data_IF_344435760862
#
_entry.id   IF_344435760862
#
_cell.length_a   1.000
_cell.length_b   1.000
_cell.length_c   1.000
_cell.angle_alpha   90.00
_cell.angle_beta   90.00
_cell.angle_gamma   90.00
#
_symmetry.space_group_name_H-M   'P 1'
#
loop_
_entity.id
_entity.type
_entity.pdbx_description
1 polymer ?
#
# COMPACT_ATOMS: atom_id res chain seq x y z
N UNK A 1 -47.05 0.93 -20.99
CA UNK A 1 -46.99 2.63 -20.51
C UNK A 1 -45.63 2.70 -20.20
N UNK A 2 -45.26 3.72 -21.04
CA UNK A 2 -43.67 4.91 -20.73
C UNK A 2 -43.67 5.09 -19.39
N UNK A 3 -42.91 5.28 -18.74
CA UNK A 3 -42.91 5.98 -17.64
C UNK A 3 -41.38 6.55 -17.77
N UNK A 4 -41.51 7.58 -18.40
CA UNK A 4 -40.67 8.40 -17.98
C UNK A 4 -39.86 9.20 -16.88
N UNK A 5 -38.54 8.75 -16.42
CA UNK A 5 -37.92 9.55 -14.97
C UNK A 5 -37.95 11.03 -15.70
N UNK A 6 -37.74 12.11 -16.13
CA UNK A 6 -37.33 13.23 -16.08
C UNK A 6 -36.58 13.67 -14.78
N UNK A 7 -35.31 13.64 -14.65
CA UNK A 7 -34.16 13.73 -13.71
C UNK A 7 -34.37 15.50 -13.74
N UNK A 8 -34.86 16.55 -13.23
CA UNK A 8 -34.99 17.81 -13.43
C UNK A 8 -33.48 18.09 -12.53
N UNK A 9 -32.21 18.72 -13.12
CA UNK A 9 -31.34 18.81 -12.34
C UNK A 9 -31.21 20.27 -12.47
N UNK A 10 -31.47 20.99 -10.82
CA UNK A 10 -31.89 22.13 -10.82
C UNK A 10 -30.23 22.71 -10.16
N UNK A 11 -29.71 23.22 -11.60
CA UNK A 11 -28.27 24.07 -11.42
C UNK A 11 -28.39 25.64 -10.73
N UNK A 12 -28.46 25.57 -9.49
CA UNK A 12 -28.40 26.98 -8.87
C UNK A 12 -27.03 27.69 -8.88
N UNK A 13 -27.31 28.76 -10.14
CA UNK A 13 -26.15 30.21 -9.98
C UNK A 13 -25.96 30.13 -8.54
N UNK A 14 -24.50 29.82 -8.49
CA UNK A 14 -24.08 30.97 -7.25
C UNK A 14 -23.23 31.81 -8.00
N UNK A 15 -23.26 33.39 -8.62
CA UNK A 15 -22.28 34.07 -8.41
C UNK A 15 -21.93 34.74 -7.17
N UNK A 16 -20.46 34.07 -7.19
CA UNK A 16 -20.02 35.71 -6.24
C UNK A 16 -18.62 34.35 -6.00
N UNK A 17 -17.89 34.51 -7.14
CA UNK A 17 -16.46 33.74 -6.75
C UNK A 17 -15.59 34.70 -6.90
N UNK A 18 -14.76 35.87 -5.82
CA UNK A 18 -13.29 36.30 -6.45
C UNK A 18 -12.67 34.75 -7.38
N UNK A 19 -12.18 34.94 -8.06
CA UNK A 19 -11.14 34.33 -9.01
C UNK A 19 -9.96 33.82 -8.47
N UNK A 20 -10.25 33.01 -7.63
CA UNK A 20 -9.19 31.95 -7.67
C UNK A 20 -8.28 31.66 -8.36
N UNK A 21 -7.13 31.38 -8.36
CA UNK A 21 -6.56 30.95 -9.61
C UNK A 21 -6.12 29.17 -8.82
N UNK A 22 -6.51 28.45 -9.80
CA UNK A 22 -6.25 26.96 -9.50
C UNK A 22 -4.91 26.68 -9.02
N UNK A 23 -4.79 26.02 -8.37
CA UNK A 23 -3.30 25.52 -8.22
C UNK A 23 -3.04 24.07 -8.20
N UNK A 24 -1.91 24.66 -9.25
CA UNK A 24 -0.93 22.62 -10.05
C UNK A 24 0.37 22.55 -9.36
N UNK A 25 -0.11 21.26 -8.79
CA UNK A 25 1.22 21.11 -8.49
C UNK A 25 1.58 19.75 -9.06
N UNK A 26 3.23 19.05 -9.75
CA UNK A 26 3.38 18.43 -10.20
C UNK A 26 4.23 17.53 -9.39
N UNK A 27 4.53 16.05 -9.47
CA UNK A 27 5.37 15.36 -8.81
C UNK A 27 5.80 13.88 -9.49
N UNK A 28 7.13 13.58 -9.05
CA UNK A 28 7.28 12.37 -9.53
C UNK A 28 8.57 11.76 -8.66
N UNK A 29 8.06 10.11 -9.23
CA UNK A 29 8.84 9.15 -8.40
C UNK A 29 9.80 8.22 -9.67
N UNK A 30 11.18 7.96 -9.31
CA UNK A 30 11.20 6.71 -10.28
C UNK A 30 12.76 5.85 -9.35
N UNK A 31 12.28 4.80 -9.49
CA UNK A 31 12.74 3.64 -8.79
C UNK A 31 13.27 2.90 -9.33
N UNK A 32 14.71 2.49 -9.65
CA UNK A 32 15.24 1.89 -10.39
C UNK A 32 16.46 0.20 -9.43
N UNK A 33 16.43 -0.47 -9.70
CA UNK A 33 16.65 -2.14 -9.23
C UNK A 33 17.27 -2.75 -9.74
N UNK A 34 18.06 -3.88 -8.77
CA UNK A 34 18.74 -4.93 -9.18
C UNK A 34 18.65 -5.92 -7.69
N UNK A 35 17.98 -6.63 -8.53
CA UNK A 35 17.66 -8.02 -6.97
C UNK A 35 18.48 -9.34 -7.62
N UNK A 36 18.75 -9.88 -6.51
CA UNK A 36 19.80 -11.42 -6.30
C UNK A 36 19.08 -12.21 -5.84
N UNK A 37 18.70 -13.31 -5.95
CA UNK A 37 17.92 -14.50 -4.86
C UNK A 37 18.92 -15.67 -5.18
N UNK A 38 19.56 -15.41 -4.19
CA UNK A 38 20.37 -16.52 -4.03
C UNK A 38 19.78 -18.33 -3.81
N UNK A 39 18.66 -18.45 -4.35
CA UNK A 39 17.82 -19.52 -4.27
C UNK A 39 17.74 -19.98 -6.35
N UNK A 40 17.98 -19.10 -6.76
CA UNK A 40 18.01 -19.02 -8.18
C UNK A 40 16.65 -19.39 -9.05
N UNK A 41 15.54 -19.23 -8.60
CA UNK A 41 14.27 -19.01 -8.82
C UNK A 41 14.24 -19.09 -10.31
N UNK A 42 13.01 -19.98 -11.47
CA UNK A 42 12.83 -19.55 -12.70
C UNK A 42 13.31 -17.66 -13.02
N UNK A 43 13.08 -17.56 -14.06
CA UNK A 43 13.91 -16.26 -14.39
C UNK A 43 12.94 -15.09 -14.20
N UNK A 44 11.37 -15.40 -14.49
CA UNK A 44 10.29 -14.09 -14.29
C UNK A 44 10.07 -13.46 -12.92
N UNK A 45 10.09 -14.38 -11.19
CA UNK A 45 9.60 -14.00 -10.57
C UNK A 45 10.47 -14.68 -9.71
N UNK A 46 10.73 -14.01 -8.30
CA UNK A 46 12.03 -14.18 -7.93
C UNK A 46 10.67 -14.73 -6.48
N UNK A 47 9.57 -14.14 -5.60
CA UNK A 47 8.46 -14.88 -5.41
C UNK A 47 7.01 -14.46 -5.47
N UNK A 48 6.06 -15.70 -6.12
CA UNK A 48 4.73 -15.25 -6.08
C UNK A 48 3.80 -14.16 -5.26
N UNK A 49 4.19 -13.95 -3.91
CA UNK A 49 3.77 -13.36 -3.07
C UNK A 49 3.98 -12.18 -2.81
N UNK A 50 5.74 -11.23 -3.94
CA UNK A 50 5.86 -10.04 -3.27
C UNK A 50 6.06 -9.30 -4.85
N UNK A 51 5.42 -8.49 -4.97
CA UNK A 51 5.08 -7.24 -6.03
C UNK A 51 5.93 -6.02 -6.30
N UNK A 52 7.18 -5.64 -5.49
CA UNK A 52 7.84 -4.98 -5.44
C UNK A 52 9.15 -5.55 -5.22
N UNK A 53 10.02 -5.03 -6.50
CA UNK A 53 11.86 -5.54 -6.99
C UNK A 53 11.58 -7.21 -7.01
N UNK A 54 10.49 -7.75 -7.29
CA UNK A 54 10.45 -9.11 -8.15
C UNK A 54 11.23 -9.68 -9.18
N UNK A 55 11.68 -8.86 -9.95
CA UNK A 55 13.16 -9.82 -11.10
C UNK A 55 14.43 -10.18 -10.46
N UNK A 56 14.98 -10.91 -10.51
CA UNK A 56 16.25 -11.21 -10.40
C UNK A 56 17.03 -11.34 -11.06
N UNK A 57 18.04 -10.92 -10.66
CA UNK A 57 19.48 -11.10 -11.43
C UNK A 57 19.59 -9.98 -12.58
N UNK A 58 18.80 -8.57 -12.90
CA UNK A 58 18.39 -7.61 -13.79
C UNK A 58 18.66 -6.82 -13.42
N UNK A 59 18.76 -5.19 -13.89
CA UNK A 59 18.52 -4.01 -13.73
C UNK A 59 16.94 -3.78 -14.34
N UNK A 60 16.16 -3.45 -13.26
CA UNK A 60 15.09 -2.90 -13.94
C UNK A 60 14.01 -1.77 -12.76
N UNK A 61 13.27 -1.19 -13.62
CA UNK A 61 12.33 -0.34 -12.89
C UNK A 61 11.01 -0.76 -11.99
N UNK A 62 11.55 -0.13 -10.83
CA UNK A 62 10.14 -1.07 -9.80
C UNK A 62 9.15 -0.08 -10.34
N UNK A 63 9.13 1.21 -9.71
CA UNK A 63 7.78 2.22 -10.21
C UNK A 63 8.39 3.07 -10.65
N UNK A 64 7.62 3.67 -11.90
CA UNK A 64 7.49 5.47 -12.34
C UNK A 64 6.46 6.14 -12.11
N UNK A 65 6.93 6.85 -11.24
CA UNK A 65 5.25 7.96 -11.44
C UNK A 65 5.20 9.26 -11.63
N UNK A 66 4.22 9.66 -12.44
CA UNK A 66 3.92 10.93 -12.65
C UNK A 66 2.69 11.67 -11.98
N UNK A 67 2.65 12.35 -11.35
CA UNK A 67 1.47 13.22 -10.30
C UNK A 67 1.02 14.32 -10.69
N UNK A 68 -0.03 14.71 -10.97
CA UNK A 68 -0.63 16.00 -11.08
C UNK A 68 -1.88 16.25 -9.93
N UNK A 69 -1.82 17.42 -9.02
CA UNK A 69 -2.86 17.59 -7.86
C UNK A 69 -3.09 19.13 -8.50
N UNK A 70 -4.50 19.06 -8.67
CA UNK A 70 -5.32 20.57 -8.75
C UNK A 70 -5.83 20.89 -7.75
N UNK A 71 -5.70 22.36 -7.11
CA UNK A 71 -6.67 22.91 -5.84
C UNK A 71 -7.43 23.93 -6.36
N UNK A 72 -8.08 23.97 -6.12
CA UNK A 72 -9.38 25.31 -6.10
C UNK A 72 -10.51 25.34 -4.98
N UNK A 73 -9.92 26.33 -4.30
CA UNK A 73 -11.14 26.55 -3.08
C UNK A 73 -11.16 25.21 -2.42
N UNK A 74 -12.31 24.62 -1.88
CA UNK A 74 -12.45 23.61 -1.30
C UNK A 74 -12.47 22.42 -1.90
N UNK A 75 -11.78 22.45 -3.22
CA UNK A 75 -11.99 21.02 -4.01
C UNK A 75 -10.62 20.91 -4.59
N UNK A 76 -10.10 18.98 -4.60
CA UNK A 76 -8.94 19.24 -5.35
C UNK A 76 -9.46 18.12 -6.36
N UNK A 77 -7.94 17.68 -6.83
CA UNK A 77 -8.19 17.09 -8.23
C UNK A 77 -7.03 16.39 -7.82
N UNK A 78 -6.31 15.03 -8.31
CA UNK A 78 -5.71 14.34 -8.55
C UNK A 78 -5.47 12.95 -9.48
N UNK A 79 -4.72 13.62 -10.29
CA UNK A 79 -4.14 12.19 -11.32
C UNK A 79 -2.94 11.55 -11.15
N UNK A 80 -2.60 10.31 -11.06
CA UNK A 80 -1.01 10.04 -11.10
C UNK A 80 -1.18 8.84 -12.30
N UNK A 81 -0.13 8.64 -12.98
CA UNK A 81 0.44 7.63 -14.05
C UNK A 81 1.39 7.41 -13.08
N UNK A 82 1.47 5.46 -13.60
CA UNK A 82 2.50 5.00 -13.10
C UNK A 82 2.98 3.93 -14.22
N UNK A 83 4.14 3.24 -14.44
CA UNK A 83 4.64 2.02 -15.16
C UNK A 83 5.80 1.41 -14.02
N UNK A 84 6.05 0.06 -14.49
CA UNK A 84 7.31 -0.61 -14.02
C UNK A 84 6.61 -1.85 -13.61
N UNK A 85 7.80 -2.93 -12.87
CA UNK A 85 7.44 -3.98 -12.95
C UNK A 85 6.88 -4.41 -11.51
N UNK A 86 6.64 -3.28 -10.39
CA UNK A 86 5.53 -3.67 -9.26
C UNK A 86 4.13 -3.64 -9.92
N UNK A 87 4.00 -2.28 -11.14
CA UNK A 87 2.71 -1.96 -12.16
C UNK A 87 1.87 -3.42 -12.67
N UNK A 88 3.24 -4.14 -13.45
CA UNK A 88 3.09 -5.33 -14.22
C UNK A 88 2.55 -6.33 -13.27
N UNK A 89 2.92 -6.57 -11.81
CA UNK A 89 2.68 -7.83 -11.33
C UNK A 89 1.24 -7.45 -10.45
N UNK A 90 1.51 -6.08 -10.01
CA UNK A 90 0.10 -6.19 -8.89
C UNK A 90 -0.81 -5.47 -9.21
N UNK A 91 -1.11 -4.99 -10.59
CA UNK A 91 -1.99 -4.76 -11.27
C UNK A 91 -1.90 -6.17 -12.26
N UNK A 92 -1.99 -6.70 -12.28
CA UNK A 92 -1.74 -7.67 -13.24
C UNK A 92 -3.77 -8.08 -14.29
N UNK A 93 -4.27 -7.88 -12.53
CA UNK A 93 -5.66 -8.43 -12.96
C UNK A 93 -6.92 -7.03 -13.75
N UNK A 94 -6.13 -5.77 -13.53
CA UNK A 94 -6.97 -4.76 -13.75
C UNK A 94 -6.35 -4.06 -15.14
N UNK A 95 -7.69 -3.24 -16.09
CA UNK A 95 -7.94 -3.01 -17.33
C UNK A 95 -7.17 -1.78 -17.28
N UNK A 96 -7.06 -1.03 -16.28
CA UNK A 96 -6.06 0.63 -16.59
C UNK A 96 -5.48 0.41 -15.20
N UNK A 97 -4.31 -0.51 -15.37
CA UNK A 97 -3.07 -0.70 -14.78
C UNK A 97 -2.09 0.49 -14.63
N UNK A 98 -2.15 1.70 -15.39
CA UNK A 98 -1.13 2.15 -15.54
C UNK A 98 -1.95 3.50 -15.13
N UNK A 99 -3.04 3.61 -14.48
CA UNK A 99 -3.28 4.82 -13.48
C UNK A 99 -3.05 4.36 -11.86
N UNK A 100 -2.25 5.41 -11.07
CA UNK A 100 -1.84 5.06 -9.98
C UNK A 100 -3.19 5.68 -9.15
N UNK A 101 -3.68 6.99 -9.25
CA UNK A 101 -4.28 7.76 -8.37
C UNK A 101 -5.24 8.50 -9.23
N UNK A 102 -6.14 8.61 -9.62
CA UNK A 102 -7.36 9.79 -10.04
C UNK A 102 -8.49 9.51 -8.94
N UNK A 103 -8.43 10.54 -8.20
CA UNK A 103 -9.95 10.79 -7.44
C UNK A 103 -10.17 12.61 -7.47
N UNK A 104 -11.45 13.22 -7.27
CA UNK A 104 -11.82 14.37 -6.63
C UNK A 104 -12.12 14.15 -5.37
N UNK A 105 -11.88 15.39 -4.64
CA UNK A 105 -12.07 15.59 -2.79
C UNK A 105 -12.80 17.29 -3.11
N UNK A 106 -13.51 16.89 -1.69
CA UNK A 106 -14.46 17.94 -1.73
C UNK A 106 -14.06 18.26 -0.17
N UNK A 107 -13.54 19.22 0.69
CA UNK A 107 -14.02 19.46 1.97
C UNK A 107 -15.75 20.32 1.75
N UNK A 108 -16.37 19.65 2.87
CA UNK A 108 -17.68 19.93 3.38
C UNK A 108 -17.52 21.40 4.51
N UNK A 109 -16.42 21.68 4.38
CA UNK A 109 -16.69 22.34 5.86
C UNK A 109 -15.47 24.20 5.88
N UNK A 110 -15.25 24.73 6.24
CA UNK A 110 -14.78 26.36 6.05
C UNK A 110 -13.28 25.53 6.76
N UNK A 111 -13.77 25.04 8.12
CA UNK A 111 -12.55 24.19 8.66
C UNK A 111 -11.49 23.42 8.36
N UNK A 112 -12.61 22.72 7.24
CA UNK A 112 -11.75 21.36 6.86
C UNK A 112 -11.66 20.03 7.46
N UNK A 113 -12.55 20.24 8.45
CA UNK A 113 -12.77 19.07 8.95
C UNK A 113 -13.55 18.07 8.58
N UNK A 114 -14.08 18.19 7.45
CA UNK A 114 -15.29 16.93 6.90
C UNK A 114 -14.60 17.15 5.54
N UNK A 115 -14.28 15.78 4.66
CA UNK A 115 -14.14 15.94 3.70
C UNK A 115 -14.50 14.62 2.81
N UNK A 116 -15.10 14.29 1.61
CA UNK A 116 -15.11 13.26 0.70
C UNK A 116 -14.72 13.55 -0.17
N UNK A 117 -13.92 11.84 0.00
CA UNK A 117 -12.97 11.68 -1.87
C UNK A 117 -13.46 11.01 -2.60
N UNK A 118 -13.55 10.16 -3.76
CA UNK A 118 -14.21 9.45 -4.56
C UNK A 118 -13.22 9.40 -5.52
N UNK A 119 -12.87 7.83 -5.93
CA UNK A 119 -12.32 7.93 -7.33
C UNK A 119 -11.19 6.17 -7.07
N UNK A 120 -10.50 6.28 -7.51
CA UNK A 120 -8.65 5.54 -7.09
C UNK A 120 -8.10 6.38 -6.69
N UNK A 121 -7.99 5.36 -5.31
CA UNK A 121 -7.08 5.78 -4.27
C UNK A 121 -6.12 5.12 -3.34
N UNK A 122 -4.91 5.34 -3.33
CA UNK A 122 -3.84 4.56 -2.39
C UNK A 122 -4.88 4.14 -1.38
N UNK A 123 -4.30 2.89 -0.97
CA UNK A 123 -4.84 1.67 0.33
C UNK A 123 -5.07 2.75 1.57
N UNK A 124 -5.86 2.62 2.46
CA UNK A 124 -5.83 3.18 3.62
C UNK A 124 -5.23 2.30 5.16
N UNK A 125 -5.13 1.38 3.90
CA UNK A 125 -4.47 -0.26 5.27
C UNK A 125 -3.37 -0.24 5.25
N UNK A 126 -2.01 -0.25 6.38
CA UNK A 126 -1.47 -0.25 6.29
C UNK A 126 -0.31 1.14 7.01
N UNK A 127 1.09 0.98 6.68
CA UNK A 127 2.16 2.18 7.04
C UNK A 127 2.85 1.79 5.49
N UNK A 128 2.71 0.98 5.21
CA UNK A 128 4.42 0.72 3.99
C UNK A 128 3.40 1.41 2.64
N UNK A 129 4.17 2.11 1.79
CA UNK A 129 3.50 2.31 0.62
C UNK A 129 4.78 1.43 -0.74
N UNK A 130 3.83 1.83 -2.01
CA UNK A 130 4.80 1.32 -2.96
C UNK A 130 6.00 1.91 -3.72
N UNK A 131 6.30 3.08 -3.11
CA UNK A 131 7.51 4.15 -3.22
C UNK A 131 8.14 3.96 -1.90
N UNK A 132 9.63 3.00 -2.05
CA UNK A 132 10.24 3.08 -0.86
C UNK A 132 10.85 4.51 -0.33
N UNK A 133 10.79 5.02 -0.38
CA UNK A 133 11.05 6.84 -0.04
C UNK A 133 10.32 6.61 1.36
N UNK A 134 9.06 6.60 1.10
CA UNK A 134 8.31 6.51 2.68
C UNK A 134 8.43 5.25 3.56
N UNK A 135 9.17 4.30 3.17
CA UNK A 135 8.82 2.74 3.72
C UNK A 135 10.76 3.25 4.54
N UNK A 136 10.41 2.43 6.01
CA UNK A 136 12.06 2.34 6.98
C UNK A 136 12.60 1.31 6.21
N UNK A 137 12.39 0.16 5.67
CA UNK A 137 13.19 -0.71 4.61
C UNK A 137 12.68 -0.86 3.67
N UNK A 138 13.82 -1.16 3.03
CA UNK A 138 13.78 -1.01 1.11
C UNK A 138 12.45 -1.76 0.79
N UNK A 139 11.95 -3.38 0.82
CA UNK A 139 11.45 -3.78 0.27
C UNK A 139 10.34 -3.79 1.62
N UNK A 140 8.67 -4.36 1.07
CA UNK A 140 7.56 -4.12 1.81
C UNK A 140 7.58 -5.11 2.59
N UNK A 141 7.29 -5.56 4.15
CA UNK A 141 7.09 -6.23 4.95
C UNK A 141 6.02 -7.26 4.38
N UNK A 142 5.60 -8.83 4.62
CA UNK A 142 4.74 -9.78 3.93
C UNK A 142 3.28 -9.39 4.20
N UNK A 143 3.17 -8.56 5.43
CA UNK A 143 2.09 -7.93 5.59
C UNK A 143 1.79 -7.07 4.73
N UNK A 144 2.69 -6.17 4.35
CA UNK A 144 2.22 -5.31 3.32
C UNK A 144 1.98 -5.38 1.73
N UNK A 145 2.90 -6.44 1.73
CA UNK A 145 2.96 -7.10 0.56
C UNK A 145 1.28 -7.76 0.06
N UNK A 146 0.93 -8.41 1.06
CA UNK A 146 -0.39 -9.31 0.52
C UNK A 146 -1.38 -8.69 1.43
N UNK A 147 -1.52 -7.07 1.32
CA UNK A 147 -2.50 -6.42 1.66
C UNK A 147 -3.11 -5.60 0.62
N UNK A 148 -4.09 -4.51 0.33
CA UNK A 148 -4.17 -3.87 -0.62
C UNK A 148 -3.28 -2.76 -0.66
N UNK A 149 -2.87 -2.73 -1.95
CA UNK A 149 -2.04 -1.48 -2.42
C UNK A 149 -3.01 -0.10 -2.68
N UNK A 150 -4.10 -0.45 -3.68
CA UNK A 150 -5.28 0.52 -4.03
C UNK A 150 -6.66 0.31 -4.36
N UNK A 151 -7.83 1.16 -3.93
CA UNK A 151 -8.91 0.75 -3.43
C UNK A 151 -9.97 1.83 -4.44
N UNK A 152 -10.58 1.76 -5.81
CA UNK A 152 -11.38 2.66 -5.81
C UNK A 152 -12.97 2.69 -4.86
N UNK A 153 -12.94 3.65 -4.24
CA UNK A 153 -13.97 4.19 -3.59
C UNK A 153 -14.08 5.33 -3.13
N UNK A 154 -15.18 5.30 -2.24
CA UNK A 154 -16.10 6.97 -1.57
C UNK A 154 -15.51 6.66 -0.35
N UNK A 155 -14.21 7.96 -0.08
CA UNK A 155 -14.45 8.12 1.52
C UNK A 155 -15.01 9.01 2.15
N UNK A 156 -15.41 8.90 3.38
CA UNK A 156 -15.89 10.25 4.28
C UNK A 156 -14.32 10.50 5.16
N UNK A 157 -14.35 11.44 5.72
CA UNK A 157 -13.23 11.66 6.62
C UNK A 157 -13.45 12.78 7.81
N UNK A 158 -13.25 12.67 8.84
CA UNK A 158 -13.44 13.63 9.87
C UNK A 158 -12.73 13.38 10.81
N UNK A 159 -12.09 14.84 10.55
CA UNK A 159 -10.59 15.41 11.98
C UNK A 159 -11.03 16.24 12.52
N UNK A 160 -11.72 16.00 13.64
CA UNK A 160 -12.30 16.90 14.72
C UNK A 160 -11.04 17.71 15.29
N UNK A 161 -9.80 16.95 15.39
CA UNK A 161 -8.62 18.08 15.92
C UNK A 161 -7.43 17.11 15.16
N UNK A 162 -6.43 17.34 15.29
CA UNK A 162 -4.91 17.25 15.16
C UNK A 162 -4.40 15.58 15.76
N UNK A 163 -4.96 15.61 16.75
CA UNK A 163 -4.92 13.96 17.09
C UNK A 163 -5.87 12.90 16.62
N UNK A 164 -6.73 13.32 16.33
CA UNK A 164 -8.04 12.41 15.79
C UNK A 164 -8.22 12.51 14.63
N UNK A 165 -8.37 11.21 13.59
CA UNK A 165 -8.99 11.61 12.33
C UNK A 165 -9.42 10.15 12.35
N UNK A 166 -11.01 10.38 11.38
CA UNK A 166 -11.93 8.56 11.53
C UNK A 166 -12.54 8.93 9.91
N UNK A 167 -12.05 8.00 9.33
CA UNK A 167 -12.59 7.78 7.69
C UNK A 167 -13.48 6.17 7.83
N UNK A 168 -14.90 6.78 6.87
CA UNK A 168 -15.62 5.73 6.27
C UNK A 168 -15.48 5.56 4.94
N UNK A 169 -15.49 4.04 4.30
CA UNK A 169 -14.99 3.60 3.46
C UNK A 169 -16.48 3.00 2.99
N UNK A 170 -16.22 2.90 1.07
CA UNK A 170 -17.74 2.31 0.22
C UNK A 170 -16.40 1.90 -0.59
N UNK A 171 -15.76 0.47 -0.85
CA UNK A 171 -15.20 0.07 -2.28
C UNK A 171 -15.82 -1.34 -3.01
N UNK A 172 -14.89 -0.60 -4.12
CA UNK A 172 -15.50 -1.98 -5.33
C UNK A 172 -14.95 -3.38 -4.45
N UNK A 173 -14.27 -3.25 -3.30
CA UNK A 173 -13.48 -4.87 -2.95
C UNK A 173 -12.29 -5.03 -2.59
N UNK A 174 -11.36 -5.25 -2.31
CA UNK A 174 -9.93 -5.97 -1.72
C UNK A 174 -9.18 -5.51 -2.84
N UNK A 175 -8.57 -4.70 -2.92
CA UNK A 175 -7.95 -3.94 -4.13
C UNK A 175 -7.49 -4.35 -5.95
N UNK A 176 -9.38 -3.49 -5.68
CA UNK A 176 -9.91 -3.45 -7.10
C UNK A 176 -10.15 -1.96 -7.92
N UNK A 177 -9.93 -1.94 -8.65
CA UNK A 177 -10.57 -0.87 -9.91
C UNK A 177 -11.89 -1.15 -10.02
N UNK A 178 -11.96 -1.95 -10.56
CA UNK A 178 -13.40 -2.96 -11.41
C UNK A 178 -13.81 -3.94 -10.26
N UNK A 179 -14.84 -3.77 -10.21
CA UNK A 179 -15.75 -4.65 -9.60
C UNK A 179 -15.64 -6.76 -10.29
N UNK A 180 -15.33 -7.38 -9.82
CA UNK A 180 -15.19 -8.78 -10.07
C UNK A 180 -15.83 -9.34 -10.91
N UNK A 181 -17.04 -8.92 -10.29
CA UNK A 181 -18.29 -9.14 -10.74
C UNK A 181 -19.89 -8.80 -10.18
N UNK A 182 -20.64 -8.28 -10.90
CA UNK A 182 -21.74 -7.48 -10.76
C UNK A 182 -22.81 -7.38 -9.65
N UNK A 183 -23.13 -8.65 -9.33
CA UNK A 183 -24.05 -9.08 -7.87
C UNK A 183 -22.88 -9.51 -6.77
N UNK A 184 -21.89 -9.04 -6.94
CA UNK A 184 -21.02 -9.03 -5.47
C UNK A 184 -21.30 -7.34 -5.10
N UNK A 185 -21.73 -7.24 -3.82
CA UNK A 185 -22.25 -5.96 -3.03
C UNK A 185 -20.65 -5.20 -3.20
N UNK A 186 -20.93 -3.78 -2.64
CA UNK A 186 -20.15 -2.88 -1.93
C UNK A 186 -19.11 -3.64 -0.87
N UNK A 187 -18.49 -3.73 -0.94
CA UNK A 187 -17.56 -3.58 0.48
C UNK A 187 -17.54 -2.30 0.98
N UNK A 188 -17.26 -2.44 2.66
CA UNK A 188 -17.00 -1.13 3.39
C UNK A 188 -15.64 -1.57 4.66
N UNK A 189 -15.43 -0.41 4.72
CA UNK A 189 -13.98 -0.23 5.70
C UNK A 189 -14.33 1.36 7.33
N UNK A 190 -13.36 1.51 7.46
CA UNK A 190 -13.34 2.09 8.98
C UNK A 190 -11.50 2.24 8.49
N UNK A 191 -11.29 3.81 9.25
CA UNK A 191 -9.98 3.54 9.90
C UNK A 191 -9.96 4.45 10.99
N UNK A 192 -9.39 4.45 11.99
CA UNK A 192 -9.24 5.16 13.27
C UNK A 192 -7.51 5.45 13.16
N UNK A 193 -7.25 7.28 13.30
CA UNK A 193 -5.84 7.40 13.35
C UNK A 193 -5.68 8.26 14.59
N UNK A 194 -5.03 7.84 15.67
CA UNK A 194 -4.74 8.74 16.98
C UNK A 194 -3.21 9.14 17.28
N UNK A 195 -3.00 10.05 16.72
CA UNK A 195 -1.72 10.95 17.45
C UNK A 195 -1.47 11.46 18.74
N UNK A 196 -1.15 10.87 19.73
CA UNK A 196 -0.93 11.08 21.13
C UNK A 196 -0.14 12.32 21.36
N UNK A 197 1.29 12.36 19.70
CA UNK A 197 1.70 13.16 19.63
C UNK A 197 2.53 13.54 18.57
N UNK A 198 3.09 14.21 17.71
CA UNK A 198 3.83 14.65 16.90
C UNK A 198 5.08 13.50 15.90
N UNK A 199 5.20 12.89 16.76
CA UNK A 199 6.14 11.79 16.68
C UNK A 199 5.32 10.31 17.43
N UNK A 200 4.31 10.35 16.88
CA UNK A 200 3.59 9.18 17.54
C UNK A 200 2.15 8.78 16.28
N UNK A 201 2.18 7.80 16.15
CA UNK A 201 0.48 7.59 15.46
C UNK A 201 0.67 5.66 15.95
N UNK A 202 -0.63 5.67 16.28
CA UNK A 202 -1.41 4.22 16.22
C UNK A 202 -2.96 4.34 15.57
N UNK A 203 -2.99 3.39 14.61
CA UNK A 203 -3.69 3.61 13.49
C UNK A 203 -4.72 2.03 13.61
N UNK A 204 -5.85 1.99 13.42
CA UNK A 204 -6.56 0.85 13.19
C UNK A 204 -7.39 0.83 12.19
N UNK A 205 -7.21 -0.03 11.14
CA UNK A 205 -8.39 0.48 9.91
C UNK A 205 -8.90 -1.26 10.21
N UNK A 206 -10.05 -1.36 9.32
CA UNK A 206 -11.02 -2.93 8.93
C UNK A 206 -11.17 -2.52 7.33
N UNK A 207 -11.75 -3.95 6.93
CA UNK A 207 -12.70 -4.06 5.74
C UNK A 207 -13.47 -5.36 5.92
N UNK A 208 -14.41 -4.91 5.40
CA UNK A 208 -15.87 -5.91 5.34
C UNK A 208 -16.47 -5.97 3.69
N UNK A 209 -16.27 -7.25 3.38
CA UNK A 209 -16.73 -7.73 1.90
C UNK A 209 -16.53 -8.65 1.87
N UNK A 210 -17.45 -9.29 0.58
CA UNK A 210 -17.37 -10.59 -0.23
C UNK A 210 -15.69 -10.72 -1.10
N UNK A 211 -14.93 -11.54 -1.13
CA UNK A 211 -14.01 -11.78 -1.87
C UNK A 211 -13.47 -13.19 -2.14
N UNK A 212 -12.80 -13.26 -2.82
CA UNK A 212 -12.72 -14.76 -3.28
C UNK A 212 -11.65 -15.62 -2.60
N UNK A 213 -11.54 -16.35 -2.62
CA UNK A 213 -10.84 -17.59 -1.16
C UNK A 213 -10.06 -18.73 -1.82
N UNK A 214 -9.61 -18.58 -3.39
CA UNK A 214 -9.31 -19.33 -4.21
C UNK A 214 -10.38 -20.94 -4.65
N UNK A 215 -11.47 -20.61 -4.12
CA UNK A 215 -12.60 -21.79 -4.09
C UNK A 215 -14.01 -20.78 -4.66
N UNK A 216 -14.42 -19.76 -4.09
CA UNK A 216 -15.78 -18.96 -3.76
C UNK A 216 -15.60 -18.25 -3.21
N UNK A 217 -16.71 -17.28 -3.18
CA UNK A 217 -16.73 -15.35 -2.45
C UNK A 217 -17.42 -16.09 -1.42
N UNK A 218 -16.40 -15.28 -0.02
CA UNK A 218 -17.23 -15.57 1.06
C UNK A 218 -16.26 -14.43 1.40
N UNK A 219 -17.30 -13.77 2.90
CA UNK A 219 -17.13 -12.69 3.86
C UNK A 219 -15.55 -12.68 4.30
N UNK A 220 -15.02 -11.38 3.86
CA UNK A 220 -13.85 -10.93 4.81
C UNK A 220 -13.78 -10.14 5.22
N UNK A 221 -12.87 -10.35 6.67
CA UNK A 221 -13.83 -9.54 8.02
C UNK A 221 -11.60 -9.01 8.08
N UNK A 222 -11.01 -8.19 8.22
CA UNK A 222 -9.71 -8.27 8.00
C UNK A 222 -9.98 -6.76 9.43
N UNK A 223 -8.42 -6.87 10.16
CA UNK A 223 -7.77 -5.86 10.77
C UNK A 223 -6.75 -5.92 10.26
N UNK A 224 -6.17 -4.21 10.54
CA UNK A 224 -4.90 -4.10 10.73
C UNK A 224 -4.69 -2.63 11.66
N UNK A 225 -3.66 -3.47 12.61
CA UNK A 225 -3.14 -2.57 13.44
C UNK A 225 -1.73 -2.24 13.49
N UNK A 226 -1.24 -0.50 13.23
CA UNK A 226 0.29 -0.03 13.89
C UNK A 226 -0.04 0.69 14.55
N UNK A 227 1.54 0.94 15.39
CA UNK A 227 1.91 1.67 15.81
C UNK A 227 3.30 2.31 15.72
N UNK A 228 3.33 3.33 14.62
CA UNK A 228 4.78 4.38 14.49
C UNK A 228 4.82 5.06 15.28
N UNK A 229 6.13 4.96 15.80
CA UNK A 229 7.03 6.40 16.98
C UNK A 229 8.20 6.54 16.46
N UNK A 230 8.27 8.29 16.46
CA UNK A 230 10.02 8.24 16.47
C UNK A 230 10.36 8.69 17.87
N UNK A 231 11.52 8.46 18.43
CA UNK A 231 11.73 8.30 19.51
C UNK A 231 12.48 9.05 20.10
N UNK A 232 13.30 9.60 19.09
CA UNK A 232 14.19 10.65 19.16
C UNK A 232 14.86 10.71 17.35
N UNK A 233 15.74 11.59 17.28
CA UNK A 233 16.68 12.05 16.22
C UNK A 233 16.95 11.11 15.31
N UNK A 234 17.37 9.72 15.99
CA UNK A 234 17.98 8.98 15.62
C UNK A 234 17.48 6.89 15.51
N UNK A 235 16.27 7.01 16.70
CA UNK A 235 15.45 6.07 16.30
C UNK A 235 13.88 6.09 16.30
N UNK A 236 13.52 4.95 15.15
CA UNK A 236 12.05 5.43 14.96
C UNK A 236 12.05 3.81 14.66
N UNK A 237 10.59 3.01 14.98
CA UNK A 237 10.45 1.97 15.46
C UNK A 237 8.93 1.65 15.00
N UNK A 238 8.19 0.95 13.59
CA UNK A 238 7.26 0.42 13.73
C UNK A 238 7.21 -0.91 14.19
N UNK A 239 5.51 -1.24 14.73
CA UNK A 239 5.16 -2.57 14.97
C UNK A 239 3.53 -2.69 14.28
N UNK A 240 3.71 -3.55 13.56
CA UNK A 240 1.93 -3.47 12.75
C UNK A 240 1.69 -5.26 12.93
N UNK A 241 0.41 -5.63 12.97
CA UNK A 241 -0.30 -6.47 13.35
C UNK A 241 -1.22 -6.49 12.48
N UNK A 242 -1.97 -7.66 11.10
CA UNK A 242 -2.94 -7.78 10.42
C UNK A 242 -3.46 -9.57 11.05
N UNK A 243 -4.67 -8.80 11.12
CA UNK A 243 -5.58 -9.94 11.71
C UNK A 243 -6.58 -10.40 10.96
N UNK A 244 -7.14 -11.56 10.21
CA UNK A 244 -8.22 -11.66 8.99
C UNK A 244 -8.76 -12.95 9.14
N UNK A 245 -10.16 -12.81 9.35
CA UNK A 245 -11.07 -14.07 9.09
C UNK A 245 -11.85 -13.86 7.77
N UNK A 246 -11.45 -15.37 6.46
CA UNK A 246 -12.78 -15.15 5.91
C UNK A 246 -12.34 -16.88 5.82
N UNK A 247 -13.91 -17.44 6.61
CA UNK A 247 -13.91 -19.19 6.49
C UNK A 247 -12.90 -19.32 7.42
N UNK A 248 -12.07 -19.00 7.10
CA UNK A 248 -10.08 -19.62 7.99
C UNK A 248 -9.31 -17.97 8.36
N UNK A 249 -8.43 -18.41 8.33
CA UNK A 249 -7.85 -17.17 9.21
C UNK A 249 -6.46 -17.19 9.14
N UNK A 250 -5.64 -16.23 8.61
CA UNK A 250 -4.66 -15.88 8.99
C UNK A 250 -3.96 -13.97 9.57
N UNK A 251 -2.63 -14.35 9.77
CA UNK A 251 -2.16 -13.03 10.49
C UNK A 251 -0.93 -13.16 10.25
N UNK A 252 -0.67 -11.57 10.38
CA UNK A 252 1.02 -11.12 10.17
C UNK A 252 1.80 -10.22 11.11
N UNK A 253 2.18 -10.53 12.45
CA UNK A 253 2.77 -9.13 12.78
C UNK A 253 4.06 -8.97 12.60
N UNK A 254 4.60 -7.67 12.48
CA UNK A 254 5.83 -7.21 11.71
C UNK A 254 6.25 -6.12 12.81
N UNK A 255 7.59 -5.75 13.07
CA UNK A 255 8.70 -4.92 13.69
C UNK A 255 9.30 -4.56 13.20
N UNK A 256 9.73 -3.70 12.94
CA UNK A 256 10.64 -2.53 11.77
C UNK A 256 11.35 -1.61 13.19
N UNK A 257 12.95 -1.58 13.26
CA UNK A 257 13.26 -0.58 13.59
C UNK A 257 14.49 0.10 12.86
N UNK A 258 14.67 1.38 12.74
CA UNK A 258 15.43 2.38 12.01
C UNK A 258 16.02 3.44 12.81
N UNK A 259 17.27 3.06 12.53
CA UNK A 259 18.65 3.84 13.43
C UNK A 259 19.18 4.93 12.34
N UNK A 260 19.51 6.37 12.76
CA UNK A 260 19.95 6.84 12.18
C UNK A 260 21.64 7.14 12.17
N UNK A 261 22.88 6.43 11.37
CA UNK A 261 23.91 6.15 12.24
C UNK A 261 24.59 8.10 12.17
N UNK A 262 24.17 8.41 10.70
CA UNK A 262 24.88 9.83 10.27
C UNK A 262 23.91 10.55 9.93
N UNK A 263 23.72 11.81 9.60
CA UNK A 263 22.74 12.67 8.71
C UNK A 263 22.60 11.98 7.51
N UNK A 264 23.30 11.39 6.63
CA UNK A 264 23.10 10.32 5.37
C UNK A 264 23.28 9.18 5.11
N UNK A 265 23.08 8.65 6.66
CA UNK A 265 22.94 7.48 6.81
C UNK A 265 22.81 6.61 7.67
N UNK A 266 21.63 5.66 7.24
CA UNK A 266 20.63 4.85 8.15
C UNK A 266 20.37 3.25 8.01
N UNK A 267 20.42 2.79 9.07
CA UNK A 267 20.05 1.12 8.83
C UNK A 267 18.19 1.18 8.97
N UNK A 268 18.50 -0.01 8.98
CA UNK A 268 17.10 -0.58 9.11
C UNK A 268 16.74 -2.15 9.85
N UNK A 269 16.46 -2.60 10.65
CA UNK A 269 16.42 -3.87 10.93
C UNK A 269 14.68 -4.28 10.87
N UNK A 270 14.33 -5.72 10.28
CA UNK A 270 12.60 -5.90 10.34
C UNK A 270 12.82 -7.19 10.39
N UNK A 271 11.76 -7.99 11.64
CA UNK A 271 10.94 -8.96 12.24
C UNK A 271 10.01 -8.92 11.84
N UNK A 272 9.22 -10.22 11.09
CA UNK A 272 8.13 -10.85 10.74
C UNK A 272 7.40 -12.23 10.35
N UNK A 273 6.32 -12.04 10.67
CA UNK A 273 5.72 -13.49 10.81
C UNK A 273 4.82 -13.63 9.81
N UNK A 274 4.31 -14.49 8.87
CA UNK A 274 3.22 -14.40 8.20
C UNK A 274 2.61 -15.89 8.43
N UNK A 275 1.11 -15.93 8.94
CA UNK A 275 0.47 -17.40 8.24
C UNK A 275 -0.73 -17.52 7.88
N UNK A 276 -0.54 -18.06 6.82
CA UNK A 276 -1.67 -18.38 5.85
C UNK A 276 -1.61 -19.71 5.83
N UNK A 277 -2.82 -20.73 6.61
CA UNK A 277 -1.96 -22.34 6.89
C UNK A 277 -3.04 -22.78 5.69
N UNK A 278 -4.17 -21.79 5.07
CA UNK A 278 -5.43 -22.67 3.81
C UNK A 278 -4.86 -22.09 2.36
N UNK A 279 -3.99 -21.41 2.45
CA UNK A 279 -3.49 -20.61 1.29
C UNK A 279 -4.48 -19.36 0.71
N UNK A 280 -5.13 -18.95 1.74
CA UNK A 280 -6.27 -17.66 1.35
C UNK A 280 -5.64 -17.01 0.05
N UNK A 281 -4.35 -15.98 0.82
CA UNK A 281 -3.89 -15.12 0.40
C UNK A 281 -2.86 -15.70 -0.67
N UNK A 282 -1.88 -15.99 0.26
CA UNK A 282 -0.37 -16.10 -0.30
C UNK A 282 -0.53 -18.23 -0.56
N UNK A 283 -0.67 -18.24 -2.26
CA UNK A 283 -0.76 -19.23 -2.69
C UNK A 283 0.06 -20.36 -2.81
N UNK A 284 0.82 -21.24 -1.81
CA UNK A 284 1.89 -22.14 -2.22
C UNK A 284 1.60 -23.47 -2.24
N UNK A 285 2.37 -24.32 -2.65
CA UNK A 285 2.56 -25.47 -2.59
C UNK A 285 1.91 -26.52 -1.34
N UNK A 286 2.11 -25.47 -0.56
CA UNK A 286 1.89 -25.86 1.16
C UNK A 286 1.20 -25.18 1.93
N UNK A 287 0.87 -24.92 3.38
CA UNK A 287 0.72 -23.97 4.50
C UNK A 287 2.01 -23.04 4.38
N UNK A 288 1.52 -22.06 4.16
CA UNK A 288 2.64 -20.73 4.52
C UNK A 288 2.78 -20.31 5.77
N UNK A 289 3.77 -20.74 6.86
CA UNK A 289 4.01 -20.03 7.71
C UNK A 289 5.75 -19.39 7.74
N UNK A 290 6.35 -18.55 7.68
CA UNK A 290 7.23 -17.89 7.36
C UNK A 290 7.53 -16.91 8.31
N UNK A 291 8.81 -16.69 8.66
CA UNK A 291 9.77 -15.74 9.45
C UNK A 291 10.25 -15.45 8.93
N UNK A 292 10.45 -13.86 8.55
CA UNK A 292 11.13 -13.10 8.14
C UNK A 292 12.29 -12.19 8.55
N UNK A 293 13.36 -12.21 8.17
CA UNK A 293 14.39 -11.33 8.79
C UNK A 293 14.99 -10.36 7.87
N UNK A 294 15.25 -8.80 7.92
CA UNK A 294 15.64 -8.13 7.08
C UNK A 294 16.72 -6.89 7.71
N UNK A 295 17.77 -7.06 7.04
CA UNK A 295 18.97 -5.71 7.25
C UNK A 295 19.29 -4.89 6.08
N UNK A 296 18.87 -3.57 6.49
CA UNK A 296 18.68 -2.45 5.53
C UNK A 296 20.49 -1.57 5.67
N UNK A 297 20.47 -1.20 4.55
CA UNK A 297 21.32 0.20 4.33
C UNK A 297 21.43 1.02 3.52
N UNK A 298 20.48 2.62 4.11
CA UNK A 298 20.30 3.25 3.23
C UNK A 298 21.40 4.78 2.96
N UNK A 299 21.79 5.43 1.88
CA UNK A 299 22.76 6.55 1.88
C UNK A 299 21.46 7.36 1.07
N UNK A 300 21.76 8.83 1.34
CA UNK A 300 20.46 9.76 1.75
C UNK A 300 21.72 10.90 0.86
N UNK A 301 22.26 10.88 -0.14
CA UNK A 301 23.09 12.40 -0.63
C UNK A 301 22.62 13.84 -0.31
N UNK A 302 21.38 13.46 -0.39
CA UNK A 302 20.31 14.72 -0.44
C UNK A 302 18.93 14.16 -0.13
N UNK A 303 17.87 15.32 -0.20
CA UNK A 303 16.33 14.80 0.00
C UNK A 303 15.32 14.02 -0.66
N UNK A 304 15.92 14.37 -2.14
CA UNK A 304 15.37 13.88 -3.18
C UNK A 304 15.94 12.43 -3.59
N UNK A 305 17.45 11.99 -3.25
CA UNK A 305 17.93 10.92 -3.93
C UNK A 305 17.77 9.75 -2.85
N UNK A 306 17.62 8.77 -3.02
CA UNK A 306 18.29 7.58 -1.98
C UNK A 306 18.69 6.26 -2.34
N UNK A 307 19.80 5.79 -2.30
CA UNK A 307 20.42 4.52 -2.71
C UNK A 307 20.12 3.74 -1.16
N UNK A 308 19.62 2.46 -1.69
CA UNK A 308 19.15 1.43 -0.65
C UNK A 308 19.73 0.43 -0.45
N UNK A 309 20.39 -0.79 0.17
CA UNK A 309 20.47 -2.04 0.16
C UNK A 309 20.07 -2.86 1.18
N UNK A 310 19.11 -3.83 0.76
CA UNK A 310 18.77 -4.87 1.68
C UNK A 310 18.90 -6.05 1.57
N UNK A 311 19.28 -6.77 2.58
CA UNK A 311 19.09 -8.44 2.42
C UNK A 311 18.01 -9.10 3.44
N UNK A 312 17.45 -9.76 2.88
CA UNK A 312 16.17 -10.39 3.52
C UNK A 312 16.07 -11.96 3.32
N UNK A 313 15.79 -12.38 4.43
CA UNK A 313 15.73 -13.92 4.69
C UNK A 313 14.56 -14.65 5.16
N UNK A 314 14.00 -15.25 4.91
CA UNK A 314 13.17 -16.06 5.14
C UNK A 314 13.02 -17.58 5.88
N UNK A 315 12.66 -18.02 6.51
CA UNK A 315 12.72 -19.62 6.83
C UNK A 315 10.97 -19.85 7.18
N UNK A 316 10.68 -20.89 6.47
CA UNK A 316 9.34 -21.49 6.53
C UNK A 316 9.25 -22.95 7.34
N UNK A 317 8.00 -23.22 7.83
CA UNK A 317 7.81 -24.88 8.22
C UNK A 317 7.65 -25.59 7.56
N UNK A 318 7.36 -25.07 5.59
CA UNK A 318 7.52 -26.26 4.94
C UNK A 318 8.23 -25.50 3.52
N UNK A 319 8.35 -26.48 2.44
CA UNK A 319 9.29 -26.06 1.84
C UNK A 319 8.54 -25.26 0.60
N UNK A 320 8.42 -23.99 0.72
CA UNK A 320 7.64 -23.10 0.09
C UNK A 320 8.03 -22.26 -1.17
N UNK A 321 9.44 -22.42 -0.97
CA UNK A 321 10.51 -21.39 -1.89
C UNK A 321 10.67 -22.21 -2.89
N UNK A 322 11.09 -21.50 -4.04
CA UNK A 322 11.64 -22.64 -5.18
C UNK A 322 12.94 -22.37 -4.99
N UNK A 323 13.98 -23.43 -5.34
CA UNK A 323 15.41 -23.16 -5.73
C UNK A 323 15.67 -24.05 -6.65
N UNK A 324 16.21 -23.86 -7.76
CA UNK A 324 16.34 -24.72 -8.96
C UNK A 324 15.53 -25.64 -9.66
N UNK A 325 14.35 -25.00 -9.13
CA UNK A 325 13.27 -25.98 -9.44
C UNK A 325 12.75 -27.32 -8.48
N UNK A 326 13.69 -27.37 -7.36
CA UNK A 326 13.34 -27.66 -6.13
C UNK A 326 12.23 -27.04 -4.97
N UNK A 327 12.04 -27.29 -4.23
CA UNK A 327 11.24 -26.80 -2.87
C UNK A 327 11.91 -26.79 -2.10
N UNK A 328 11.99 -25.71 -1.42
CA UNK A 328 12.78 -25.22 -0.15
C UNK A 328 12.06 -24.97 1.28
N UNK A 329 12.74 -24.29 2.41
CA UNK A 329 11.71 -23.85 3.22
C UNK A 329 12.85 -23.10 3.72
N UNK A 330 13.89 -21.91 2.92
CA UNK A 330 14.19 -20.85 3.34
C UNK A 330 14.66 -19.98 2.06
N UNK A 331 14.76 -18.81 1.83
CA UNK A 331 15.36 -17.91 1.28
C UNK A 331 15.46 -16.76 1.42
N UNK A 332 16.75 -16.48 0.90
CA UNK A 332 17.67 -15.56 0.70
C UNK A 332 18.09 -14.24 -0.10
N UNK A 333 17.63 -13.59 -0.14
CA UNK A 333 18.48 -12.33 -1.26
C UNK A 333 18.28 -10.69 -1.09
N UNK A 334 19.59 -10.60 -1.77
CA UNK A 334 19.77 -8.67 -2.00
C UNK A 334 19.40 -8.15 -2.87
N UNK A 335 18.41 -7.23 -2.48
CA UNK A 335 18.09 -6.04 -3.36
C UNK A 335 18.72 -4.98 -3.20
N UNK A 336 18.98 -3.87 -4.28
CA UNK A 336 19.83 -2.68 -4.28
C UNK A 336 18.91 -1.83 -4.76
N UNK A 337 18.54 -0.55 -4.54
CA UNK A 337 18.23 0.68 -5.59
C UNK A 337 18.50 1.95 -5.94
N UNK A 338 18.25 2.66 -6.38
CA UNK A 338 18.35 4.21 -6.64
C UNK A 338 17.37 4.53 -6.63
N UNK A 339 16.59 5.34 -6.00
CA UNK A 339 15.14 6.23 -6.04
C UNK A 339 15.45 7.84 -6.42
N UNK A 340 14.71 8.61 -6.97
CA UNK A 340 14.73 9.81 -7.20
C UNK A 340 13.09 10.20 -6.89
N UNK A 341 12.87 11.21 -6.10
CA UNK A 341 11.69 11.86 -5.81
C UNK A 341 11.90 13.57 -6.33
N UNK A 342 10.77 14.08 -7.07
CA UNK A 342 11.17 15.27 -7.57
C UNK A 342 9.78 16.10 -7.51
#
# INVERSE_FOLDING_TARGET
MKNSFSFFLLISTFVSAQDEVPKVSFSGYVDMYYSYDFNQPKPEQKLPFMYNYNRQNEFNLNIGLLRAKVEYSNIYGVLSLQSGTYVEDNYANEKIKYINEAYVGLFLDKQMKHSIEVGILPSYIGFETATSNSNLTLTRSLLAENSPYFMTRIKYNYKPSDKWSFSGFVTNGWQRINKPQKDIPPAFGTQISYKPSSNSVINWSTFIGKEFNGMDYSMRYFNNLYWDKTWNSRWRTIAGFDYVYQNKTWFSPVFIAQYSIYPKWQTAFRTEYYQDKENVIIATNDKFKTLGFSINLDYLPNSKVKFRTEARYFKSENDVFEKNSDLVNSNLFLTTNLSFEF
#
